data_IF_707557825123
#
_entry.id   IF_707557825123
#
_cell.length_a   1.000
_cell.length_b   1.000
_cell.length_c   1.000
_cell.angle_alpha   90.00
_cell.angle_beta   90.00
_cell.angle_gamma   90.00
#
_symmetry.space_group_name_H-M   'P 1'
#
loop_
_entity.id
_entity.type
_entity.pdbx_description
1 polymer ?
#
# COMPACT_ATOMS: atom_id res chain seq x y z
N UNK A 1 45.80 -26.70 25.13
CA UNK A 1 44.64 -26.99 24.48
C UNK A 1 43.66 -25.76 24.11
N UNK A 2 44.14 -24.88 22.76
CA UNK A 2 43.67 -23.84 22.43
C UNK A 2 42.46 -24.23 21.22
N UNK A 3 41.25 -23.26 21.71
CA UNK A 3 40.38 -22.73 20.77
C UNK A 3 39.28 -23.83 20.37
N UNK A 4 38.14 -23.32 20.62
CA UNK A 4 37.19 -22.35 20.49
C UNK A 4 35.75 -22.42 20.57
N UNK A 5 34.95 -21.29 21.15
CA UNK A 5 33.57 -21.82 21.35
C UNK A 5 32.76 -20.79 20.54
N UNK A 6 33.02 -21.10 18.96
CA UNK A 6 32.07 -20.32 17.92
C UNK A 6 30.92 -20.18 18.36
N UNK A 7 30.29 -19.05 18.52
CA UNK A 7 29.08 -18.42 18.79
C UNK A 7 28.41 -18.45 17.38
N UNK A 8 26.94 -19.30 17.39
CA UNK A 8 26.26 -19.01 15.83
C UNK A 8 25.75 -17.26 15.79
N UNK A 9 26.27 -16.86 15.37
CA UNK A 9 25.58 -15.03 15.12
C UNK A 9 24.10 -15.67 14.36
N UNK A 10 23.20 -15.14 15.00
CA UNK A 10 21.80 -15.15 13.95
C UNK A 10 21.67 -14.37 12.54
N UNK A 11 23.28 -13.73 12.16
CA UNK A 11 23.12 -12.87 10.83
C UNK A 11 23.30 -13.85 9.83
N UNK A 12 24.11 -15.60 9.49
CA UNK A 12 24.19 -15.99 8.86
C UNK A 12 22.97 -17.05 7.63
N UNK A 13 21.96 -16.93 8.81
CA UNK A 13 20.81 -17.84 8.02
C UNK A 13 19.70 -16.19 7.19
N UNK A 14 19.39 -15.79 6.47
CA UNK A 14 18.96 -15.12 5.52
C UNK A 14 19.69 -14.45 4.03
N UNK A 15 19.74 -16.19 3.19
CA UNK A 15 20.26 -15.61 1.63
C UNK A 15 19.76 -17.04 0.75
N UNK A 16 18.37 -16.69 1.34
CA UNK A 16 17.26 -17.85 0.30
C UNK A 16 15.97 -17.20 -0.36
N UNK A 17 15.92 -16.62 -1.30
CA UNK A 17 14.92 -16.66 -2.13
C UNK A 17 14.63 -14.90 -2.26
N UNK A 18 15.24 -14.50 -3.67
CA UNK A 18 14.43 -13.34 -4.11
C UNK A 18 13.24 -14.29 -4.42
N UNK A 19 12.24 -14.90 -3.94
CA UNK A 19 11.22 -14.82 -3.97
C UNK A 19 10.45 -13.54 -3.85
N UNK A 20 9.77 -12.76 -4.77
CA UNK A 20 9.16 -11.46 -4.75
C UNK A 20 8.29 -12.14 -3.64
N UNK A 21 8.40 -11.51 -2.29
CA UNK A 21 7.52 -11.39 -1.42
C UNK A 21 6.01 -11.16 -1.59
N UNK A 22 4.94 -12.15 -1.47
CA UNK A 22 3.44 -11.81 -2.26
C UNK A 22 3.52 -10.42 -1.90
N UNK A 23 3.26 -9.77 -2.63
CA UNK A 23 2.70 -8.53 -3.05
C UNK A 23 1.44 -8.23 -1.67
N UNK A 24 2.15 -8.01 -0.27
CA UNK A 24 0.98 -7.55 0.52
C UNK A 24 0.38 -6.85 0.47
N UNK A 25 -1.36 -6.95 0.12
CA UNK A 25 -2.26 -6.39 0.04
C UNK A 25 -2.30 -5.50 0.29
N UNK A 26 -2.18 -3.80 0.33
CA UNK A 26 -2.27 -3.04 1.28
C UNK A 26 -3.56 -2.41 1.55
N UNK A 27 -4.27 -2.20 2.83
CA UNK A 27 -4.69 -1.91 3.40
C UNK A 27 -4.94 -0.45 4.22
N UNK A 28 -5.81 0.16 4.29
CA UNK A 28 -5.73 2.06 4.67
C UNK A 28 -7.14 2.20 5.02
N UNK A 29 -7.66 2.89 6.36
CA UNK A 29 -9.04 3.27 6.87
C UNK A 29 -8.78 4.62 5.55
N UNK A 30 -9.90 4.92 5.05
CA UNK A 30 -10.26 6.30 4.60
C UNK A 30 -10.98 6.97 5.68
N UNK A 31 -11.99 6.34 6.35
CA UNK A 31 -12.36 7.03 7.99
C UNK A 31 -12.78 5.80 8.44
N UNK A 32 -13.60 5.96 9.33
CA UNK A 32 -14.44 5.07 10.36
C UNK A 32 -14.95 4.23 9.75
N UNK A 33 -15.45 4.25 8.71
CA UNK A 33 -16.80 3.23 7.56
C UNK A 33 -15.96 2.54 6.67
N UNK A 34 -14.82 3.16 5.99
CA UNK A 34 -14.29 2.62 4.58
C UNK A 34 -12.91 2.57 4.96
N UNK A 35 -12.84 0.78 4.37
CA UNK A 35 -11.17 0.64 4.15
C UNK A 35 -10.85 0.53 2.67
N UNK A 36 -9.73 0.96 2.46
CA UNK A 36 -9.12 0.81 1.00
C UNK A 36 -8.11 -0.29 0.67
N UNK A 37 -8.10 -1.19 0.04
CA UNK A 37 -7.27 -1.96 -0.96
C UNK A 37 -6.88 -1.42 -1.99
N UNK A 38 -5.03 -1.37 -1.92
CA UNK A 38 -4.59 -1.34 -3.32
C UNK A 38 -4.29 -2.25 -3.88
N UNK A 39 -4.97 -2.35 -5.32
CA UNK A 39 -4.82 -3.14 -6.31
C UNK A 39 -3.51 -2.73 -6.97
N UNK A 40 -2.25 -2.99 -7.03
CA UNK A 40 -1.51 -2.45 -7.80
C UNK A 40 -1.70 -3.10 -9.36
N UNK A 41 -1.57 -2.43 -10.35
CA UNK A 41 -1.44 -2.95 -11.57
C UNK A 41 -0.42 -1.56 -12.67
N UNK A 42 -0.13 -1.95 -13.51
CA UNK A 42 1.19 -0.82 -14.18
C UNK A 42 0.10 -0.43 -15.15
N UNK A 43 -0.99 -0.73 -15.58
CA UNK A 43 -1.94 0.26 -16.46
C UNK A 43 -3.65 0.56 -15.72
N UNK A 44 -3.64 0.43 -14.91
CA UNK A 44 -4.84 0.86 -14.24
C UNK A 44 -4.63 0.32 -12.33
N UNK A 45 -3.63 1.17 -11.88
CA UNK A 45 -3.89 0.85 -10.67
C UNK A 45 -4.84 1.31 -9.43
N UNK A 46 -5.54 0.54 -8.74
CA UNK A 46 -6.63 1.19 -8.10
C UNK A 46 -6.77 0.68 -6.97
N UNK A 47 -7.57 1.67 -5.58
CA UNK A 47 -8.25 1.44 -4.53
C UNK A 47 -9.23 0.64 -4.50
N UNK A 48 -9.95 -0.54 -4.35
CA UNK A 48 -11.00 -1.09 -3.75
C UNK A 48 -11.68 -0.39 -2.43
N UNK A 49 -12.94 0.03 -2.32
CA UNK A 49 -13.32 0.56 -1.52
C UNK A 49 -14.41 -0.90 -0.71
N UNK A 50 -14.40 -1.08 0.76
CA UNK A 50 -14.97 -1.90 1.60
C UNK A 50 -15.73 -1.19 2.73
N UNK A 51 -17.01 -1.38 3.08
CA UNK A 51 -17.66 -0.64 3.83
C UNK A 51 -17.87 -1.64 5.27
N UNK A 52 -17.40 -1.05 6.34
CA UNK A 52 -17.00 -2.03 7.35
C UNK A 52 -18.29 -2.14 8.07
N UNK A 53 -19.26 -1.22 8.21
CA UNK A 53 -20.35 -1.07 8.93
C UNK A 53 -21.43 -1.92 8.08
N UNK A 54 -21.48 -2.30 6.68
CA UNK A 54 -21.78 -3.44 6.14
C UNK A 54 -21.13 -4.58 5.78
N UNK A 55 -20.53 -5.14 6.92
CA UNK A 55 -19.80 -6.27 7.08
C UNK A 55 -18.53 -6.71 6.08
N UNK A 56 -17.72 -5.50 5.82
CA UNK A 56 -16.59 -5.34 5.08
C UNK A 56 -16.92 -6.06 3.46
N UNK A 57 -18.42 -5.25 2.49
CA UNK A 57 -19.01 -5.49 1.74
C UNK A 57 -18.17 -4.53 0.73
N UNK A 58 -17.78 -5.11 -0.47
CA UNK A 58 -17.09 -4.53 -1.61
C UNK A 58 -18.06 -3.28 -2.18
N UNK A 59 -17.67 -1.88 -2.11
CA UNK A 59 -18.73 -0.78 -2.32
C UNK A 59 -18.63 -0.01 -3.84
N UNK A 60 -17.22 -0.12 -3.75
CA UNK A 60 -16.68 0.69 -5.30
C UNK A 60 -15.08 0.29 -5.72
N UNK A 61 -14.64 0.92 -6.30
CA UNK A 61 -13.25 1.36 -6.60
C UNK A 61 -12.88 2.75 -7.39
N UNK A 62 -11.77 3.07 -6.73
CA UNK A 62 -11.47 4.37 -6.89
C UNK A 62 -10.19 4.27 -7.71
N UNK A 63 -9.95 4.43 -9.23
CA UNK A 63 -9.23 4.62 -10.05
C UNK A 63 -7.91 5.91 -9.70
N UNK A 64 -6.38 5.51 -9.68
CA UNK A 64 -5.30 6.04 -9.36
C UNK A 64 -5.18 7.04 -10.40
N UNK A 65 -4.41 8.48 -10.92
CA UNK A 65 -4.51 9.10 -11.78
C UNK A 65 -2.73 9.06 -11.71
N UNK A 66 -2.35 7.80 -11.35
CA UNK A 66 -1.13 7.47 -11.80
C UNK A 66 -0.84 6.36 -13.13
N UNK A 67 0.17 6.68 -14.42
CA UNK A 67 0.58 5.27 -15.47
C UNK A 67 1.41 4.60 -15.25
N UNK A 68 1.60 4.08 -13.54
CA UNK A 68 2.45 3.50 -13.35
C UNK A 68 2.10 2.96 -11.83
N UNK A 69 3.10 1.57 -11.00
CA UNK A 69 2.67 0.84 -10.23
C UNK A 69 2.86 1.30 -8.69
N UNK A 70 1.73 1.46 -8.04
CA UNK A 70 1.59 2.03 -6.99
C UNK A 70 2.30 0.85 -5.78
N UNK A 71 3.34 1.42 -4.97
CA UNK A 71 3.59 0.52 -4.00
C UNK A 71 2.68 1.05 -2.25
N UNK A 72 2.65 2.17 -2.11
CA UNK A 72 1.90 2.44 -1.06
C UNK A 72 0.91 3.62 -1.59
N UNK A 73 0.13 4.04 -0.29
CA UNK A 73 -1.19 5.42 -0.01
C UNK A 73 -1.24 5.84 1.45
N UNK A 74 -1.75 6.37 1.61
CA UNK A 74 -2.22 7.12 2.60
C UNK A 74 -3.48 7.86 2.52
N UNK A 75 -4.55 7.98 3.28
CA UNK A 75 -5.36 9.07 3.31
C UNK A 75 -5.04 9.94 5.22
N UNK A 76 -5.55 11.24 4.06
CA UNK A 76 -5.45 12.56 5.75
C UNK A 76 -5.49 13.75 5.03
N UNK A 77 -6.08 14.72 6.05
CA UNK A 77 -5.97 15.80 5.58
C UNK A 77 -7.27 16.24 3.97
N UNK A 78 -8.12 15.66 3.96
CA UNK A 78 -8.88 15.56 2.66
C UNK A 78 -8.74 14.85 1.37
N UNK A 79 -6.78 14.36 1.88
CA UNK A 79 -6.42 14.06 0.53
C UNK A 79 -6.06 12.60 0.40
N UNK A 80 -5.34 12.14 -0.41
CA UNK A 80 -4.84 11.01 -0.93
C UNK A 80 -3.47 10.99 -1.53
N UNK A 81 -2.69 10.17 -0.44
CA UNK A 81 -1.32 9.86 -1.35
C UNK A 81 -0.57 8.72 -1.45
N UNK A 82 -0.19 9.01 -2.63
CA UNK A 82 -0.02 7.36 -3.28
C UNK A 82 2.07 7.82 -3.44
N UNK A 83 2.29 6.75 -3.56
CA UNK A 83 4.09 6.38 -3.44
C UNK A 83 3.64 5.55 -4.75
N UNK A 84 3.96 5.79 -5.87
CA UNK A 84 4.61 5.61 -7.06
C UNK A 84 5.99 4.72 -7.13
N UNK A 85 6.09 3.54 -7.45
CA UNK A 85 7.79 2.80 -7.91
C UNK A 85 8.18 3.42 -9.00
N UNK A 86 7.44 4.63 -9.74
CA UNK A 86 8.53 5.03 -11.13
C UNK A 86 8.31 4.00 -12.22
N UNK A 87 8.92 4.71 -13.16
CA UNK A 87 9.54 4.13 -14.16
C UNK A 87 10.48 3.41 -14.38
N UNK A 88 11.05 2.83 -15.51
CA UNK A 88 12.50 2.93 -16.02
C UNK A 88 13.60 4.14 -16.47
N UNK A 89 12.22 5.34 -16.64
CA UNK A 89 13.02 6.47 -17.05
C UNK A 89 12.62 7.93 -16.11
N UNK A 90 11.78 7.36 -15.21
CA UNK A 90 11.50 8.12 -13.83
C UNK A 90 11.42 7.73 -12.86
N UNK A 91 12.12 8.26 -11.59
CA UNK A 91 11.82 7.38 -10.36
C UNK A 91 10.48 7.27 -9.94
N UNK A 92 10.57 7.11 -8.21
CA UNK A 92 9.37 7.14 -7.52
C UNK A 92 8.92 7.90 -7.46
N UNK A 93 7.62 8.39 -6.96
CA UNK A 93 7.30 9.54 -7.48
C UNK A 93 5.88 9.76 -6.09
N UNK A 94 5.76 11.03 -5.54
CA UNK A 94 4.72 11.17 -4.83
C UNK A 94 3.61 11.97 -5.39
N UNK A 95 2.36 11.54 -5.56
CA UNK A 95 0.95 12.17 -5.65
C UNK A 95 0.10 12.24 -4.76
N UNK A 96 -0.46 13.70 -4.98
CA UNK A 96 -1.65 13.92 -4.47
C UNK A 96 -2.66 14.44 -4.87
N UNK A 97 -4.08 13.62 -4.10
CA UNK A 97 -5.09 14.66 -4.89
C UNK A 97 -6.49 14.49 -4.33
N UNK A 98 -7.39 15.05 -4.08
CA UNK A 98 -8.41 15.36 -3.03
C UNK A 98 -9.12 13.83 -3.37
N UNK A 99 -9.44 13.67 -2.06
CA UNK A 99 -10.64 12.84 -1.21
C UNK A 99 -12.00 12.81 -2.38
N UNK A 100 -12.43 11.95 -2.42
CA UNK A 100 -14.12 12.00 -2.93
C UNK A 100 -14.66 12.59 -1.99
N UNK A 101 -15.61 12.94 -2.32
CA UNK A 101 -16.95 13.82 -1.16
C UNK A 101 -17.61 13.09 -0.67
N UNK A 102 -17.46 11.42 -0.90
CA UNK A 102 -18.08 10.26 -0.29
C UNK A 102 -17.13 9.45 0.59
N UNK A 103 -16.23 9.99 0.51
CA UNK A 103 -15.38 9.51 1.64
C UNK A 103 -14.67 10.40 3.10
N UNK A 104 -15.14 11.88 2.54
CA UNK A 104 -14.75 12.54 3.84
C UNK A 104 -15.31 11.54 5.66
N UNK A 105 -14.39 11.87 5.88
CA UNK A 105 -15.14 12.45 7.53
C UNK A 105 -16.14 13.64 7.24
N UNK A 106 -17.56 13.41 8.12
CA UNK A 106 -18.12 14.56 8.02
C UNK A 106 -17.46 14.72 9.62
N UNK A 107 -16.56 15.86 9.96
CA UNK A 107 -16.22 16.38 11.15
C UNK A 107 -17.38 17.00 11.75
N UNK A 108 -17.65 16.58 12.66
CA UNK A 108 -18.92 16.39 13.59
C UNK A 108 -18.25 16.55 15.03
#
# INVERSE_FOLDING_TARGET
>A
LRQHGDGLHPSDMLLEGLQAAPKRAMMRAFNERYIGMLVPSLLTPSILLYDVADGGLHVGRLLLPVNSSVSAFCVGGGHVYLLSTGTAKRGPEVWRFPLPSGLHTDDA
#
